data_IF_001057970975
#
_entry.id   IF_001057970975
#
_cell.length_a   1.000
_cell.length_b   1.000
_cell.length_c   1.000
_cell.angle_alpha   90.00
_cell.angle_beta   90.00
_cell.angle_gamma   90.00
#
_symmetry.space_group_name_H-M   'P 1'
#
loop_
_entity.id
_entity.type
_entity.pdbx_description
1 polymer ?
#
# COMPACT_ATOMS: atom_id res chain seq x y z
N UNK A 1 19.44 -1.51 2.74
CA UNK A 1 18.53 -2.21 2.71
C UNK A 1 17.52 -1.36 1.51
N UNK A 2 17.05 -1.82 0.44
CA UNK A 2 16.26 -0.85 -0.62
C UNK A 2 15.28 -1.84 -0.59
N UNK A 3 13.83 -1.17 -0.81
CA UNK A 3 12.43 -1.86 -0.66
C UNK A 3 11.81 -1.12 -1.88
N UNK A 4 11.36 -1.86 -3.32
CA UNK A 4 10.90 -0.70 -4.26
C UNK A 4 9.48 -1.66 -4.02
N UNK A 5 8.28 -0.89 -3.66
CA UNK A 5 6.90 -0.91 -4.07
C UNK A 5 6.02 -0.32 -4.86
N UNK A 6 5.42 -0.92 -5.47
CA UNK A 6 4.33 0.08 -6.50
C UNK A 6 2.80 -0.57 -5.91
N UNK A 7 2.28 0.39 -5.85
CA UNK A 7 0.47 0.52 -5.32
C UNK A 7 -0.17 0.83 -6.62
N UNK A 8 -1.23 -0.03 -7.11
CA UNK A 8 -1.96 0.14 -7.97
C UNK A 8 -3.58 -0.49 -7.74
N UNK A 9 -3.94 0.51 -8.34
CA UNK A 9 -5.75 0.51 -8.52
C UNK A 9 -6.78 1.48 -9.70
N UNK A 10 -7.73 1.47 -9.05
CA UNK A 10 -8.89 2.84 -9.91
C UNK A 10 -8.20 4.11 -9.46
N UNK A 11 -8.94 5.16 -9.84
CA UNK A 11 -8.89 6.79 -9.46
C UNK A 11 -9.92 6.37 -8.25
N UNK A 12 -9.58 7.23 -6.94
CA UNK A 12 -10.55 7.08 -5.97
C UNK A 12 -10.53 5.98 -4.78
N UNK A 13 -9.80 5.23 -5.26
CA UNK A 13 -9.22 3.52 -3.97
C UNK A 13 -7.75 4.07 -2.92
N UNK A 14 -7.88 5.21 -3.49
CA UNK A 14 -6.65 5.93 -2.60
C UNK A 14 -5.19 5.67 -2.73
N UNK A 15 -4.93 5.08 -3.74
CA UNK A 15 -3.40 4.65 -4.24
C UNK A 15 -2.40 5.80 -4.16
N UNK A 16 -2.81 6.29 -4.40
CA UNK A 16 -1.61 7.84 -4.33
C UNK A 16 -1.50 7.99 -2.90
N UNK A 17 -2.77 8.29 -2.02
CA UNK A 17 -2.61 8.54 -1.11
C UNK A 17 -1.73 7.68 0.24
N UNK A 18 -1.85 6.12 0.00
CA UNK A 18 -0.77 4.86 0.23
C UNK A 18 0.36 5.29 -0.18
N UNK A 19 0.86 5.80 -1.04
CA UNK A 19 2.22 5.79 -1.32
C UNK A 19 3.04 7.24 -0.64
N UNK A 20 2.06 8.61 -0.30
CA UNK A 20 1.86 9.42 0.28
C UNK A 20 2.29 9.56 1.55
N UNK A 21 1.52 8.80 2.56
CA UNK A 21 2.07 8.45 3.54
C UNK A 21 3.09 7.71 4.04
N UNK A 22 3.28 6.26 2.88
CA UNK A 22 4.27 5.71 3.48
C UNK A 22 5.58 6.56 2.93
N UNK A 23 5.55 7.42 2.16
CA UNK A 23 7.01 8.12 1.84
C UNK A 23 7.13 9.40 2.67
N UNK A 24 5.67 10.13 3.53
CA UNK A 24 5.70 10.95 4.27
C UNK A 24 6.23 10.15 5.70
N UNK A 25 6.14 9.21 5.94
CA UNK A 25 6.54 8.67 6.87
C UNK A 25 8.02 8.37 7.06
N UNK A 26 8.40 7.59 5.94
CA UNK A 26 9.93 7.58 6.11
C UNK A 26 10.68 9.10 6.00
N UNK A 27 10.45 9.47 5.29
CA UNK A 27 11.00 10.95 4.61
C UNK A 27 11.39 11.75 6.27
N UNK A 28 10.11 12.03 6.81
CA UNK A 28 9.86 12.58 8.21
C UNK A 28 10.41 11.88 9.45
N UNK A 29 10.22 11.16 9.17
CA UNK A 29 10.58 10.02 10.72
C UNK A 29 11.62 9.30 10.81
N UNK A 30 12.38 8.93 9.91
CA UNK A 30 13.74 7.89 9.73
C UNK A 30 14.95 8.56 8.81
N UNK A 31 15.72 8.61 9.10
CA UNK A 31 17.59 8.80 8.07
C UNK A 31 17.62 8.17 6.92
N UNK A 32 16.21 7.06 6.25
CA UNK A 32 15.79 6.52 5.32
C UNK A 32 16.02 7.48 4.13
N UNK A 33 16.17 7.30 2.83
CA UNK A 33 16.27 7.81 1.31
C UNK A 33 14.49 7.07 1.39
N UNK A 34 13.72 8.18 0.30
CA UNK A 34 12.50 7.75 -0.08
C UNK A 34 12.03 8.23 -1.51
N UNK A 35 12.01 7.75 -2.50
CA UNK A 35 11.51 8.37 -3.54
C UNK A 35 9.60 8.15 -3.91
N UNK A 36 8.97 9.12 -3.82
CA UNK A 36 7.67 8.47 -4.50
C UNK A 36 7.28 9.14 -6.12
N UNK A 37 6.87 8.52 -6.71
CA UNK A 37 6.44 8.59 -8.26
C UNK A 37 5.32 8.49 -8.52
N UNK A 38 4.23 9.32 -8.93
CA UNK A 38 2.56 9.10 -9.35
C UNK A 38 2.83 8.67 -10.48
N UNK A 39 2.28 7.90 -11.42
CA UNK A 39 1.99 7.70 -12.70
C UNK A 39 0.76 7.65 -12.86
N UNK A 40 -0.28 8.35 -13.83
CA UNK A 40 -1.77 8.35 -13.99
C UNK A 40 -1.71 8.58 -15.59
N UNK A 41 -2.86 7.25 -15.84
CA UNK A 41 -2.68 6.95 -17.23
C UNK A 41 -3.75 7.59 -18.24
N UNK A 42 -3.82 7.75 -19.28
CA UNK A 42 -3.78 8.58 -20.55
C UNK A 42 -5.72 8.98 -20.04
N UNK A 43 -6.50 8.19 -19.30
CA UNK A 43 -8.01 7.61 -18.93
C UNK A 43 -8.11 8.93 -17.06
N UNK A 44 -8.73 10.10 -17.97
CA UNK A 44 -8.66 10.67 -16.71
C UNK A 44 -9.89 10.54 -15.80
N UNK A 45 -10.77 9.42 -15.85
CA UNK A 45 -11.75 8.94 -14.97
C UNK A 45 -11.27 7.15 -15.70
N UNK A 46 -11.57 6.37 -14.19
CA UNK A 46 -11.89 5.13 -14.51
C UNK A 46 -9.92 4.44 -15.10
N UNK A 47 -9.36 4.88 -15.31
CA UNK A 47 -8.43 4.38 -15.66
C UNK A 47 -7.15 4.03 -14.15
N UNK A 48 -6.62 3.18 -14.66
CA UNK A 48 -5.45 2.33 -13.63
C UNK A 48 -4.55 3.59 -13.60
N UNK A 49 -4.65 3.69 -11.95
CA UNK A 49 -3.54 4.77 -11.00
C UNK A 49 -2.67 3.65 -10.32
N UNK A 50 -1.15 4.45 -10.64
CA UNK A 50 -0.35 3.73 -9.91
C UNK A 50 0.21 4.86 -9.11
N UNK A 51 1.40 4.20 -7.95
CA UNK A 51 2.65 4.80 -7.64
C UNK A 51 3.95 4.03 -7.35
N UNK A 52 4.98 4.29 -7.57
CA UNK A 52 5.98 3.93 -6.95
C UNK A 52 6.55 4.55 -6.03
N UNK A 53 7.04 3.59 -4.95
CA UNK A 53 7.84 4.09 -3.87
C UNK A 53 8.61 3.25 -3.65
N UNK A 54 9.78 4.15 -3.47
CA UNK A 54 11.48 2.78 -2.72
C UNK A 54 11.82 3.76 -1.79
N UNK A 55 12.40 2.80 -0.71
CA UNK A 55 12.84 3.44 0.46
C UNK A 55 13.92 2.68 0.43
N UNK A 56 15.18 3.52 0.63
CA UNK A 56 16.43 2.59 0.81
C UNK A 56 17.42 3.76 2.00
N UNK A 57 18.35 2.76 2.76
CA UNK A 57 19.44 3.32 3.65
C UNK A 57 20.62 4.11 3.05
N UNK A 58 20.44 3.39 2.00
CA UNK A 58 21.52 4.54 1.20
C UNK A 58 20.77 5.02 0.07
N UNK A 59 21.92 5.89 -0.92
CA UNK A 59 21.23 6.89 -1.88
C UNK A 59 20.47 5.97 -3.06
N UNK A 60 18.82 6.36 -3.57
CA UNK A 60 18.67 5.93 -4.34
C UNK A 60 18.99 6.03 -5.94
N UNK A 61 19.51 5.36 -6.52
CA UNK A 61 20.05 5.53 -7.97
C UNK A 61 19.17 5.31 -8.62
N UNK A 62 17.69 5.27 -8.84
CA UNK A 62 16.41 4.93 -9.45
C UNK A 62 15.02 5.42 -9.21
N UNK A 63 14.69 6.10 -9.54
CA UNK A 63 12.99 6.19 -8.37
C UNK A 63 12.54 4.97 -9.36
N UNK A 64 12.01 4.38 -10.38
CA UNK A 64 11.62 3.60 -10.98
C UNK A 64 12.60 2.47 -11.12
N UNK A 65 12.25 1.37 -10.92
CA UNK A 65 12.54 -0.14 -11.29
C UNK A 65 11.74 -0.96 -12.14
N UNK A 66 12.66 -1.53 -13.05
CA UNK A 66 11.42 -2.27 -14.09
C UNK A 66 10.87 -3.98 -13.34
N UNK A 67 11.49 -3.88 -11.90
CA UNK A 67 10.86 -4.80 -11.00
C UNK A 67 10.70 -4.27 -9.70
N UNK A 68 9.59 -5.28 -8.92
CA UNK A 68 9.77 -4.78 -7.29
C UNK A 68 9.59 -6.28 -6.74
N UNK A 69 9.90 -5.22 -5.35
CA UNK A 69 9.59 -6.03 -4.13
C UNK A 69 8.31 -6.48 -3.52
N UNK A 70 7.62 -5.51 -3.68
CA UNK A 70 6.14 -5.39 -3.44
C UNK A 70 5.22 -4.97 -4.13
N UNK A 71 4.19 -5.60 -4.47
CA UNK A 71 2.89 -4.87 -5.31
C UNK A 71 1.50 -5.17 -4.49
N UNK A 72 1.21 -4.27 -4.26
CA UNK A 72 -0.45 -3.51 -3.42
C UNK A 72 -1.54 -3.57 -5.13
N UNK A 73 -2.26 -4.33 -4.90
CA UNK A 73 -3.55 -4.44 -6.07
C UNK A 73 -4.71 -4.10 -5.20
N UNK A 74 -5.23 -3.14 -5.59
CA UNK A 74 -6.39 -2.67 -5.16
C UNK A 74 -7.74 -3.24 -6.05
N UNK A 75 -7.46 -3.70 -7.49
CA UNK A 75 -8.13 -4.16 -8.58
C UNK A 75 -7.73 -5.25 -9.25
N UNK A 76 -8.45 -5.85 -10.14
CA UNK A 76 -8.24 -7.29 -11.00
C UNK A 76 -7.58 -6.62 -12.03
N UNK A 77 -8.06 -5.52 -13.08
CA UNK A 77 -7.03 -5.03 -13.94
C UNK A 77 -5.60 -4.70 -13.94
N UNK A 78 -5.27 -3.60 -12.44
CA UNK A 78 -3.75 -3.94 -11.90
C UNK A 78 -3.49 -5.16 -11.83
N UNK A 79 -4.22 -6.35 -11.31
CA UNK A 79 -3.10 -7.75 -10.97
C UNK A 79 -2.80 -7.81 -12.19
N UNK A 80 -3.51 -7.92 -13.68
CA UNK A 80 -3.15 -8.31 -14.69
C UNK A 80 -2.08 -7.61 -15.07
N UNK A 81 -1.86 -6.60 -14.95
CA UNK A 81 -1.01 -5.73 -15.67
C UNK A 81 0.21 -4.97 -15.08
N UNK A 82 0.19 -5.65 -13.95
CA UNK A 82 1.53 -5.28 -12.79
C UNK A 82 1.92 -6.48 -12.29
N UNK A 83 1.51 -8.01 -12.35
CA UNK A 83 1.79 -8.67 -11.38
C UNK A 83 3.30 -9.62 -12.04
N UNK A 84 3.47 -9.59 -13.76
CA UNK A 84 5.00 -9.70 -13.92
C UNK A 84 5.87 -8.71 -13.65
N UNK A 85 5.92 -7.85 -12.82
CA UNK A 85 6.99 -7.01 -12.55
C UNK A 85 7.15 -7.64 -10.85
N UNK A 86 6.45 -8.25 -10.19
CA UNK A 86 6.98 -8.74 -9.01
C UNK A 86 8.19 -9.70 -9.08
N UNK A 87 9.27 -9.43 -8.37
CA UNK A 87 10.14 -10.61 -8.62
C UNK A 87 10.16 -11.71 -7.45
N UNK A 88 10.64 -12.77 -8.14
CA UNK A 88 10.64 -13.74 -7.04
C UNK A 88 11.03 -13.85 -5.77
N UNK A 89 10.02 -14.33 -4.64
CA UNK A 89 10.63 -14.05 -3.28
C UNK A 89 9.51 -12.97 -2.96
N UNK A 90 9.60 -11.67 -3.68
CA UNK A 90 8.49 -10.95 -3.66
C UNK A 90 6.97 -10.81 -2.86
N UNK A 91 5.97 -10.06 -2.29
CA UNK A 91 5.00 -10.37 -1.85
C UNK A 91 4.16 -9.61 -2.32
N UNK A 92 2.88 -10.32 -2.84
CA UNK A 92 1.54 -9.31 -3.00
C UNK A 92 0.62 -9.28 -2.61
N UNK A 93 0.07 -7.77 -2.10
CA UNK A 93 -1.01 -7.20 -1.71
C UNK A 93 -2.09 -7.44 -1.98
N UNK A 94 -2.71 -7.80 -1.89
CA UNK A 94 -4.28 -7.92 -2.44
C UNK A 94 -6.00 -7.41 -1.99
N UNK A 95 -6.51 -6.28 -2.70
CA UNK A 95 -7.82 -6.75 -1.94
C UNK A 95 -8.73 -8.05 -2.34
N UNK A 96 -9.14 -8.57 -1.45
CA UNK A 96 -9.94 -9.90 -1.74
C UNK A 96 -10.98 -9.54 -1.43
N UNK A 97 -11.35 -8.13 -1.29
CA UNK A 97 -12.53 -8.49 -1.28
C UNK A 97 -13.03 -8.08 -2.84
N UNK A 98 -12.77 -7.67 -3.86
CA UNK A 98 -12.76 -7.42 -5.29
C UNK A 98 -11.79 -8.16 -6.07
N UNK A 99 -10.83 -8.61 -5.93
CA UNK A 99 -9.94 -9.35 -6.61
C UNK A 99 -9.98 -10.67 -6.60
N UNK A 100 -10.42 -11.51 -7.11
CA UNK A 100 -11.03 -12.88 -6.59
C UNK A 100 -10.05 -13.77 -7.58
N UNK A 101 -9.28 -13.42 -8.58
CA UNK A 101 -8.37 -14.04 -9.61
C UNK A 101 -7.54 -15.23 -8.81
N UNK A 102 -7.48 -15.99 -9.00
CA UNK A 102 -6.15 -17.47 -8.92
C UNK A 102 -4.93 -16.72 -8.97
N UNK A 103 -3.99 -17.12 -7.89
CA UNK A 103 -2.59 -16.45 -8.42
C UNK A 103 -1.86 -17.76 -8.40
N UNK A 104 -1.33 -17.58 -9.92
CA UNK A 104 -0.94 -19.25 -10.46
C UNK A 104 1.12 -19.42 -10.02
N UNK A 105 1.60 -18.30 -9.63
CA UNK A 105 2.87 -17.90 -9.22
C UNK A 105 2.86 -18.39 -7.54
N UNK A 106 3.93 -19.30 -7.38
CA UNK A 106 4.26 -20.08 -6.13
C UNK A 106 5.60 -19.54 -5.96
N UNK A 107 6.24 -18.59 -6.63
CA UNK A 107 7.45 -17.88 -6.21
C UNK A 107 7.48 -17.01 -5.33
N UNK A 108 6.19 -16.55 -4.87
CA UNK A 108 6.13 -14.86 -4.13
C UNK A 108 4.78 -15.00 -3.39
N UNK A 109 5.21 -14.34 -2.09
CA UNK A 109 3.83 -14.50 -1.29
C UNK A 109 2.82 -13.29 -1.41
N UNK A 110 1.68 -14.10 -1.13
CA UNK A 110 -0.03 -13.53 -1.40
C UNK A 110 -0.27 -13.35 0.00
N UNK A 111 -0.26 -11.55 0.36
CA UNK A 111 -1.20 -11.66 1.25
C UNK A 111 -2.60 -10.75 0.91
N UNK A 112 -4.08 -11.61 1.41
CA UNK A 112 -4.95 -11.09 0.99
C UNK A 112 -6.14 -10.39 2.39
N UNK A 113 -6.45 -9.07 1.56
CA UNK A 113 -6.81 -7.81 2.67
C UNK A 113 -8.03 -7.16 2.02
N UNK A 114 -9.10 -7.93 2.65
CA UNK A 114 -10.72 -7.73 2.39
C UNK A 114 -10.89 -6.54 2.84
N UNK A 115 -9.77 -5.41 2.22
CA UNK A 115 -10.07 -3.85 2.61
C UNK A 115 -11.22 -3.26 2.65
N UNK A 116 -12.29 -3.65 1.44
CA UNK A 116 -13.46 -2.79 0.79
C UNK A 116 -14.56 -3.46 1.84
N UNK A 117 -15.03 -5.31 2.24
CA UNK A 117 -15.47 -5.56 3.08
C UNK A 117 -15.54 -5.11 4.74
N UNK A 118 -14.21 -4.42 5.02
CA UNK A 118 -13.83 -4.22 6.27
C UNK A 118 -14.34 -2.57 6.35
N UNK A 119 -14.17 -1.65 4.94
CA UNK A 119 -14.88 -0.54 5.27
C UNK A 119 -15.78 0.22 5.74
N UNK A 120 -16.57 -0.98 4.29
CA UNK A 120 -17.67 -0.95 4.75
C UNK A 120 -18.58 -1.15 5.91
N UNK A 121 -17.74 -2.41 6.47
CA UNK A 121 -18.80 -2.20 7.65
C UNK A 121 -17.79 -1.46 9.11
N UNK A 122 -17.03 -0.81 8.47
CA UNK A 122 -16.52 0.76 9.61
C UNK A 122 -17.18 1.81 9.19
N UNK A 123 -18.20 1.61 8.27
CA UNK A 123 -19.59 2.83 7.77
C UNK A 123 -18.68 3.92 6.55
N UNK A 124 -17.30 3.42 6.49
CA UNK A 124 -16.63 4.62 5.45
C UNK A 124 -15.50 4.05 4.53
N UNK A 125 -15.83 3.92 3.27
CA UNK A 125 -15.39 3.26 2.21
C UNK A 125 -14.08 3.87 1.77
N UNK A 126 -13.66 5.03 1.87
CA UNK A 126 -12.48 6.24 2.06
C UNK A 126 -11.51 6.02 2.81
N UNK A 127 -11.53 4.41 3.88
CA UNK A 127 -10.84 4.11 4.54
C UNK A 127 -9.95 2.93 4.06
N UNK A 128 -10.16 2.47 3.11
CA UNK A 128 -9.69 1.04 2.14
C UNK A 128 -8.12 1.28 2.04
N UNK A 129 -7.74 1.89 1.51
CA UNK A 129 -6.17 2.49 1.19
C UNK A 129 -5.46 2.59 3.01
N UNK A 130 -5.96 2.87 4.38
CA UNK A 130 -5.31 2.89 5.35
C UNK A 130 -5.47 1.34 6.12
N UNK A 131 -6.07 0.84 5.30
CA UNK A 131 -6.64 -0.58 6.39
C UNK A 131 -5.60 -0.99 5.42
N UNK A 132 -5.04 -0.98 3.87
CA UNK A 132 -4.01 -1.53 2.89
C UNK A 132 -2.90 -1.30 3.54
N UNK A 133 -2.85 -0.13 4.12
CA UNK A 133 -1.04 0.50 4.55
C UNK A 133 -1.01 -0.39 5.73
N UNK A 134 -1.98 -0.03 6.82
CA UNK A 134 -2.11 -1.04 7.77
C UNK A 134 -1.16 -2.75 7.61
N UNK A 135 -1.98 -3.29 6.83
CA UNK A 135 -1.41 -4.78 6.69
C UNK A 135 -0.01 -4.75 5.20
N UNK A 136 0.20 -3.45 4.92
CA UNK A 136 1.74 -3.92 4.36
C UNK A 136 2.14 -3.52 5.38
N UNK A 137 2.76 -2.39 6.61
CA UNK A 137 3.68 -1.98 7.40
C UNK A 137 3.53 -3.37 8.57
N UNK A 138 2.45 -4.02 8.86
CA UNK A 138 2.52 -5.49 9.70
C UNK A 138 2.79 -6.04 8.79
N UNK A 139 2.71 -6.58 8.05
CA UNK A 139 3.76 -7.61 7.11
C UNK A 139 5.32 -7.13 7.12
N UNK A 140 5.37 -6.07 6.48
CA UNK A 140 6.81 -5.98 5.65
C UNK A 140 7.58 -5.51 6.81
N UNK A 141 7.01 -4.95 7.86
CA UNK A 141 7.79 -4.17 9.22
C UNK A 141 8.95 -3.15 8.99
N UNK A 142 9.03 -2.62 7.38
CA UNK A 142 9.39 -1.63 7.02
C UNK A 142 10.14 -0.22 7.78
N UNK A 143 9.07 0.16 8.40
CA UNK A 143 9.13 1.40 8.98
C UNK A 143 7.85 0.59 10.27
N UNK A 144 8.39 1.47 11.62
CA UNK A 144 8.09 1.20 13.37
C UNK A 144 6.46 1.98 12.65
N UNK A 145 5.54 0.88 13.33
CA UNK A 145 3.71 1.10 13.35
C UNK A 145 3.50 2.49 13.64
N UNK A 146 4.11 3.15 14.88
CA UNK A 146 3.72 4.39 15.53
C UNK A 146 4.31 5.57 14.71
N UNK A 147 5.25 5.09 14.20
CA UNK A 147 5.66 6.17 13.02
C UNK A 147 5.10 7.05 11.96
N UNK A 148 4.27 5.54 11.09
CA UNK A 148 3.43 5.36 10.41
C UNK A 148 2.22 6.21 11.04
N UNK A 149 1.50 5.33 12.08
CA UNK A 149 0.02 6.12 12.36
C UNK A 149 -0.01 7.86 12.61
N UNK A 150 1.11 7.79 13.55
CA UNK A 150 1.64 9.58 13.88
C UNK A 150 1.46 10.26 12.42
N UNK A 151 1.63 9.79 11.43
CA UNK A 151 1.84 10.53 10.02
C UNK A 151 0.55 10.76 9.55
N UNK A 152 -0.04 9.30 9.78
CA UNK A 152 -1.71 9.34 8.72
C UNK A 152 -2.61 10.30 9.80
N UNK A 153 -2.50 10.14 11.45
CA UNK A 153 -3.13 11.30 11.99
C UNK A 153 -2.47 13.02 11.41
N UNK A 154 -1.54 13.03 11.13
CA UNK A 154 -1.04 14.33 11.10
C UNK A 154 -1.33 14.92 9.64
N UNK A 155 -1.42 13.89 8.91
CA UNK A 155 -1.56 14.29 7.22
C UNK A 155 -3.59 14.23 6.92
N UNK A 156 -3.59 13.71 7.45
CA UNK A 156 -5.45 13.09 7.39
C UNK A 156 -6.34 13.62 8.84
N UNK A 157 -5.53 14.04 9.67
CA UNK A 157 -6.42 15.16 10.62
C UNK A 157 -7.27 15.97 10.61
N UNK A 158 -7.03 16.96 9.33
CA UNK A 158 -7.72 17.85 8.95
C UNK A 158 -9.20 17.94 9.64
N UNK A 159 -9.69 16.64 9.61
CA UNK A 159 -10.87 16.67 10.16
C UNK A 159 -10.65 15.86 11.35
N UNK A 160 -10.71 16.27 13.06
CA UNK A 160 -10.42 15.55 14.04
C UNK A 160 -11.43 14.36 13.66
N UNK A 161 -13.15 14.33 13.65
CA UNK A 161 -14.01 13.21 13.43
C UNK A 161 -13.01 12.17 13.03
N UNK A 162 -12.31 11.95 11.85
CA UNK A 162 -11.85 10.99 11.37
C UNK A 162 -11.05 10.25 11.69
N UNK A 163 -10.13 11.13 13.26
CA UNK A 163 -8.99 10.53 13.79
C UNK A 163 -9.20 9.03 14.24
N UNK A 164 -9.99 8.76 14.85
CA UNK A 164 -10.32 7.47 15.54
C UNK A 164 -10.60 6.22 14.73
N UNK A 165 -11.61 6.96 13.27
CA UNK A 165 -11.72 6.19 12.52
C UNK A 165 -10.26 5.35 11.46
N UNK A 166 -9.40 6.47 11.19
CA UNK A 166 -8.38 6.00 10.49
C UNK A 166 -6.74 5.28 11.49
N UNK A 167 -7.45 5.46 12.74
CA UNK A 167 -6.44 4.91 13.93
C UNK A 167 -6.84 3.36 14.00
N UNK A 168 -8.44 3.06 13.93
CA UNK A 168 -8.69 1.59 13.47
C UNK A 168 -8.76 1.17 12.62
N UNK A 169 -9.06 1.42 11.86
CA UNK A 169 -8.77 1.12 10.06
C UNK A 169 -7.26 0.66 9.93
N UNK A 170 -6.11 1.31 10.29
CA UNK A 170 -4.74 0.81 10.40
C UNK A 170 -4.31 -0.05 11.52
N UNK A 171 -4.81 -0.07 12.70
CA UNK A 171 -5.07 -1.06 13.75
C UNK A 171 -5.24 -2.49 12.87
N UNK A 172 -6.67 -2.64 12.63
CA UNK A 172 -7.18 -3.91 11.98
C UNK A 172 -6.26 -4.62 10.96
N UNK A 173 -5.87 -3.49 9.54
CA UNK A 173 -4.81 -3.73 8.56
C UNK A 173 -3.89 -4.40 9.12
N UNK A 174 -2.87 -3.76 10.11
CA UNK A 174 -1.80 -4.25 10.98
C UNK A 174 -1.56 -5.26 11.04
N UNK A 175 -3.00 -5.79 12.22
CA UNK A 175 -2.99 -7.55 12.21
C UNK A 175 -3.03 -8.27 12.03
N UNK A 176 -4.11 -7.82 10.46
CA UNK A 176 -4.23 -8.86 9.17
C UNK A 176 -2.84 -9.34 8.26
N UNK A 177 -1.54 -7.78 8.24
CA UNK A 177 -0.33 -8.41 7.95
C UNK A 177 0.22 -8.64 9.02
N UNK A 178 0.42 -8.84 10.01
CA UNK A 178 1.58 -9.45 11.13
C UNK A 178 0.37 -11.14 11.29
N UNK A 179 -0.38 -11.38 10.75
CA UNK A 179 -0.85 -13.03 11.06
C UNK A 179 -0.35 -13.23 9.78
N UNK A 180 -0.67 -12.59 8.57
CA UNK A 180 0.29 -13.22 7.33
C UNK A 180 1.48 -13.11 7.11
N UNK A 181 2.19 -12.56 8.42
CA UNK A 181 3.80 -12.37 8.68
C UNK A 181 4.37 -13.98 8.89
N UNK A 182 3.45 -14.52 9.13
CA UNK A 182 3.79 -16.10 10.14
C UNK A 182 4.17 -17.28 9.04
#
# INVERSE_FOLDING_TARGET
MERNLMVAGFGGQGVMMLGKLLSYATCESTDYNVTFFPSYGAEQRGGTANCYVVISDEPIGAPLGDSMNDLVVMNGPSLNKFLYKLVPGGTLFINSSIVTDEIKRTDIDVVRVPVTEMAVEMGNIKVINIIMLGAYIGYTKCLPEDLVLDTIIRKLGKKASLIPLNKEAFAKGLEIGKQAAK
#
